data_IF_517812021117
#
_entry.id   IF_517812021117
#
_cell.length_a   1.000
_cell.length_b   1.000
_cell.length_c   1.000
_cell.angle_alpha   90.00
_cell.angle_beta   90.00
_cell.angle_gamma   90.00
#
_symmetry.space_group_name_H-M   'P 1'
#
loop_
_entity.id
_entity.type
_entity.pdbx_description
1 polymer ?
#
# COMPACT_ATOMS: atom_id res chain seq x y z
N UNK A 1 29.59 12.41 -18.01
CA UNK A 1 29.39 11.40 -17.02
C UNK A 1 28.85 11.31 -15.94
N UNK A 2 27.69 11.19 -15.87
CA UNK A 2 26.86 10.60 -14.46
C UNK A 2 27.50 10.04 -13.27
N UNK A 3 28.40 9.39 -13.72
CA UNK A 3 29.80 8.75 -12.93
C UNK A 3 31.13 9.27 -12.30
N UNK A 4 30.80 10.50 -11.75
CA UNK A 4 31.66 11.81 -11.08
C UNK A 4 30.81 12.05 -10.57
N UNK A 5 29.46 11.67 -9.84
CA UNK A 5 28.49 12.45 -9.60
C UNK A 5 27.86 11.93 -7.80
N UNK A 6 28.89 11.65 -6.77
CA UNK A 6 28.36 11.44 -5.21
C UNK A 6 27.62 12.07 -4.68
N UNK A 7 26.72 11.08 -4.03
CA UNK A 7 25.87 12.22 -2.61
C UNK A 7 26.36 12.10 -1.11
N UNK A 8 26.15 12.66 -0.60
CA UNK A 8 26.75 12.84 1.30
C UNK A 8 25.89 13.35 1.93
N UNK A 9 26.28 12.67 3.11
CA UNK A 9 25.26 13.73 4.35
C UNK A 9 26.22 13.77 5.49
N UNK A 10 25.94 15.08 6.22
CA UNK A 10 26.97 15.35 7.18
C UNK A 10 26.48 14.99 8.52
N UNK A 11 26.90 14.55 9.29
CA UNK A 11 26.48 13.78 10.73
C UNK A 11 27.71 14.50 11.41
N UNK A 12 27.37 14.71 12.48
CA UNK A 12 28.60 15.09 13.72
C UNK A 12 29.65 15.77 13.51
N UNK A 13 29.29 16.74 11.73
CA UNK A 13 30.89 17.46 11.44
C UNK A 13 31.95 16.37 10.49
N UNK A 14 31.07 15.26 10.37
CA UNK A 14 31.74 14.05 9.16
C UNK A 14 31.03 13.97 8.04
N UNK A 15 31.74 14.26 6.68
CA UNK A 15 30.52 13.95 5.77
C UNK A 15 30.69 12.86 5.41
N UNK A 16 29.81 12.22 5.10
CA UNK A 16 29.36 10.19 4.58
C UNK A 16 29.11 10.10 3.13
N UNK A 17 29.93 10.10 2.30
CA UNK A 17 29.95 10.03 1.08
C UNK A 17 28.72 8.48 0.58
N UNK A 18 28.47 8.36 -0.67
CA UNK A 18 27.34 7.62 -1.22
C UNK A 18 27.50 7.52 -2.53
N UNK A 19 27.36 6.07 -2.92
CA UNK A 19 27.06 6.17 -4.23
C UNK A 19 26.05 6.16 -4.59
N UNK A 20 25.38 7.11 -6.21
CA UNK A 20 23.92 6.89 -6.17
C UNK A 20 23.25 5.29 -6.53
N UNK A 21 23.82 3.99 -7.16
CA UNK A 21 23.30 2.84 -6.87
C UNK A 21 23.49 2.13 -4.96
N UNK A 22 24.03 2.34 -4.24
CA UNK A 22 24.41 2.80 -3.33
C UNK A 22 22.99 2.99 -2.26
N UNK A 23 22.58 4.15 -2.84
CA UNK A 23 21.58 4.57 -2.21
C UNK A 23 20.02 3.90 -3.06
N UNK A 24 20.19 3.42 -3.80
CA UNK A 24 18.74 2.48 -4.48
C UNK A 24 19.17 1.18 -3.75
N UNK A 25 20.59 0.35 -3.52
CA UNK A 25 20.63 -0.78 -2.83
C UNK A 25 19.62 -0.96 -1.37
N UNK A 26 19.98 0.08 -0.78
CA UNK A 26 20.03 0.29 0.58
C UNK A 26 18.53 0.68 0.95
N UNK A 27 17.57 0.89 -0.31
CA UNK A 27 15.98 1.09 -0.42
C UNK A 27 14.97 0.00 -0.44
N UNK A 28 15.99 -1.35 -1.30
CA UNK A 28 15.61 -2.09 -1.51
C UNK A 28 15.03 -3.17 -0.39
N UNK A 29 14.53 -3.20 -0.05
CA UNK A 29 13.73 -4.22 0.98
C UNK A 29 12.80 -5.21 0.80
N UNK A 30 12.07 -5.25 -0.63
CA UNK A 30 10.96 -6.29 -0.90
C UNK A 30 10.86 -5.80 -2.47
N UNK A 31 10.53 -6.82 -3.36
CA UNK A 31 10.50 -6.49 -4.85
C UNK A 31 8.92 -5.40 -4.59
N UNK A 32 9.31 -5.38 -5.78
CA UNK A 32 7.60 -4.78 -6.74
C UNK A 32 6.51 -5.35 -6.44
N UNK A 33 5.38 -4.76 -5.90
CA UNK A 33 4.40 -5.39 -6.02
C UNK A 33 3.35 -5.63 -4.43
N UNK A 34 2.33 -6.30 -4.64
CA UNK A 34 1.88 -6.31 -2.93
C UNK A 34 2.22 -7.93 -2.76
N UNK A 35 2.59 -7.56 -1.36
CA UNK A 35 3.17 -8.62 -0.06
C UNK A 35 1.97 -8.72 0.57
N UNK A 36 0.96 -9.79 0.75
CA UNK A 36 -0.07 -10.23 1.32
C UNK A 36 0.79 -10.83 3.05
N UNK A 37 0.25 -10.15 3.87
CA UNK A 37 1.08 -10.98 5.48
C UNK A 37 -0.53 -11.35 5.91
N UNK A 38 -1.90 -11.28 5.67
CA UNK A 38 -2.81 -11.85 6.65
C UNK A 38 -3.96 -11.14 6.32
N UNK A 39 -5.28 -11.74 7.23
CA UNK A 39 -6.23 -10.88 7.36
C UNK A 39 -6.45 -10.32 8.56
N UNK A 40 -7.06 -9.21 8.66
CA UNK A 40 -7.66 -8.43 9.36
C UNK A 40 -9.02 -8.18 9.93
N UNK A 41 -9.69 -8.39 10.57
CA UNK A 41 -11.17 -8.04 10.98
C UNK A 41 -11.56 -6.25 10.66
N UNK A 42 -12.44 -5.88 10.09
CA UNK A 42 -12.65 -4.57 9.86
C UNK A 42 -12.89 -4.15 11.12
N UNK A 43 -13.18 -4.27 12.16
CA UNK A 43 -13.52 -4.00 13.44
C UNK A 43 -12.06 -3.11 14.18
N UNK A 44 -11.05 -3.57 13.21
CA UNK A 44 -9.69 -3.21 13.52
C UNK A 44 -9.51 -1.98 12.83
N UNK A 45 -10.12 -1.55 11.83
CA UNK A 45 -9.88 -0.49 10.65
C UNK A 45 -10.00 0.74 11.56
N UNK A 46 -9.34 1.84 11.63
CA UNK A 46 -10.11 2.75 12.15
C UNK A 46 -9.64 4.02 10.57
N UNK A 47 -10.88 4.73 10.38
CA UNK A 47 -10.86 5.38 9.00
C UNK A 47 -9.51 6.64 9.28
N UNK A 48 -9.28 7.16 10.51
CA UNK A 48 -8.90 7.81 11.25
C UNK A 48 -7.07 7.77 10.58
N UNK A 49 -6.72 6.56 10.47
CA UNK A 49 -5.46 6.14 10.34
C UNK A 49 -4.69 6.34 8.46
N UNK A 50 -5.70 6.64 8.12
CA UNK A 50 -5.12 6.76 6.82
C UNK A 50 -4.43 7.91 6.15
N UNK A 51 -3.34 7.50 5.63
CA UNK A 51 -2.43 8.60 5.72
C UNK A 51 -2.05 9.12 4.31
N UNK A 52 -3.21 8.57 3.74
CA UNK A 52 -2.51 8.97 2.17
C UNK A 52 -4.06 9.04 1.17
N UNK A 53 -3.79 9.14 -0.19
CA UNK A 53 -4.82 9.42 -0.97
C UNK A 53 -5.27 7.22 -1.37
N UNK A 54 -6.14 6.94 -1.18
CA UNK A 54 -6.42 5.86 -1.74
C UNK A 54 -6.24 5.36 -2.88
N UNK A 55 -5.98 4.08 -3.28
CA UNK A 55 -6.17 3.73 -4.90
C UNK A 55 -6.71 2.65 -5.11
N UNK A 56 -7.23 2.74 -6.45
CA UNK A 56 -8.00 1.23 -6.03
C UNK A 56 -8.31 0.27 -7.29
N UNK A 57 -8.06 -1.16 -6.83
CA UNK A 57 -6.90 -2.38 -8.21
C UNK A 57 -8.39 -2.77 -8.17
N UNK A 58 -8.00 -2.83 -9.21
CA UNK A 58 -8.88 -4.39 -10.24
C UNK A 58 -7.91 -5.54 -10.52
N UNK A 59 -8.18 -6.52 -11.06
CA UNK A 59 -7.91 -7.63 -11.37
C UNK A 59 -6.96 -7.56 -13.07
N UNK A 60 -6.15 -7.94 -13.27
CA UNK A 60 -5.70 -7.82 -14.79
C UNK A 60 -5.34 -9.48 -15.76
N UNK A 61 -6.71 -9.74 -16.06
CA UNK A 61 -6.53 -10.97 -16.76
C UNK A 61 -5.69 -11.25 -17.95
N UNK A 62 -4.96 -10.01 -18.63
CA UNK A 62 -4.08 -10.28 -20.01
C UNK A 62 -2.96 -10.84 -19.10
N UNK A 63 -2.22 -9.58 -18.43
CA UNK A 63 -0.99 -10.20 -17.81
C UNK A 63 -1.03 -11.40 -17.02
N UNK A 64 -1.84 -11.76 -16.08
CA UNK A 64 -2.09 -13.37 -15.28
C UNK A 64 -3.44 -13.72 -15.63
N UNK A 65 -3.30 -15.11 -16.56
CA UNK A 65 -4.35 -15.21 -16.78
C UNK A 65 -4.65 -16.27 -15.92
N UNK A 66 -6.75 -16.33 -14.69
CA UNK A 66 -6.75 -17.12 -13.70
C UNK A 66 -6.83 -16.29 -12.71
N UNK A 67 -6.60 -14.96 -12.45
CA UNK A 67 -6.74 -13.49 -11.84
C UNK A 67 -8.12 -12.53 -11.57
N UNK A 68 -8.65 -13.01 -12.81
CA UNK A 68 -10.01 -12.76 -12.36
C UNK A 68 -10.87 -13.34 -11.31
N UNK A 69 -10.99 -14.73 -11.28
CA UNK A 69 -11.16 -15.81 -10.93
C UNK A 69 -10.82 -15.54 -9.59
N UNK A 70 -9.70 -15.96 -9.10
CA UNK A 70 -9.24 -15.42 -8.12
C UNK A 70 -9.04 -14.25 -7.22
N UNK A 71 -9.34 -13.29 -7.84
CA UNK A 71 -9.85 -11.83 -7.20
C UNK A 71 -11.05 -11.79 -6.98
N UNK A 72 -11.74 -12.34 -8.14
CA UNK A 72 -13.60 -12.21 -6.93
C UNK A 72 -13.29 -13.02 -6.09
N UNK A 73 -12.64 -14.16 -6.00
CA UNK A 73 -13.11 -15.53 -4.80
C UNK A 73 -12.55 -14.61 -3.77
N UNK A 74 -11.44 -13.74 -3.09
CA UNK A 74 -10.80 -13.21 -2.62
C UNK A 74 -11.68 -11.80 -1.87
N UNK A 75 -12.49 -11.31 -2.86
CA UNK A 75 -13.15 -10.23 -2.76
C UNK A 75 -14.45 -10.52 -2.28
N UNK A 76 -15.22 -11.76 -2.77
CA UNK A 76 -16.29 -12.27 -1.90
C UNK A 76 -16.27 -12.74 -0.50
N UNK A 77 -14.85 -13.68 -0.19
CA UNK A 77 -14.61 -14.34 1.04
C UNK A 77 -14.12 -12.70 1.86
N UNK A 78 -13.50 -11.82 1.34
CA UNK A 78 -13.16 -10.84 2.08
C UNK A 78 -14.60 -10.16 2.67
N UNK A 79 -15.17 -10.14 1.72
CA UNK A 79 -16.69 -9.60 1.89
C UNK A 79 -17.67 -10.11 3.03
N UNK A 80 -17.57 -11.34 2.97
CA UNK A 80 -18.64 -12.42 3.35
C UNK A 80 -17.94 -12.79 4.82
N UNK A 81 -16.72 -12.30 5.36
CA UNK A 81 -15.95 -12.33 6.64
C UNK A 81 -15.57 -11.57 7.10
N UNK A 82 -15.99 -10.66 6.41
CA UNK A 82 -15.59 -8.89 7.47
C UNK A 82 -14.31 -8.71 7.43
N UNK A 83 -13.33 -8.83 6.90
CA UNK A 83 -11.82 -8.99 7.27
C UNK A 83 -11.43 -8.35 5.92
N UNK A 84 -10.30 -7.50 6.24
CA UNK A 84 -9.41 -6.87 4.90
C UNK A 84 -7.70 -7.80 5.27
N UNK A 85 -7.32 -8.17 3.98
CA UNK A 85 -6.11 -7.96 3.60
C UNK A 85 -5.13 -6.91 4.20
N UNK A 86 -4.07 -7.89 4.89
CA UNK A 86 -2.85 -6.20 5.27
C UNK A 86 -2.17 -6.87 4.20
N UNK A 87 -1.64 -6.24 3.40
CA UNK A 87 -0.16 -5.89 3.03
C UNK A 87 0.67 -5.01 2.60
N UNK A 88 2.45 -5.89 2.69
CA UNK A 88 3.03 -4.57 2.29
C UNK A 88 2.86 -4.14 0.76
N UNK A 89 2.40 -3.08 0.35
CA UNK A 89 2.85 -2.39 -0.73
C UNK A 89 4.20 -1.66 -1.48
N UNK A 90 4.81 -2.18 -2.69
CA UNK A 90 5.94 -1.90 -3.36
C UNK A 90 5.93 -1.47 -4.64
N UNK A 91 5.33 0.20 -4.83
CA UNK A 91 4.39 0.54 -5.91
C UNK A 91 5.67 0.30 -7.02
N UNK A 92 6.69 0.83 -6.73
CA UNK A 92 8.14 0.60 -7.63
C UNK A 92 9.49 0.43 -7.05
N UNK A 93 10.36 -0.35 -7.46
CA UNK A 93 11.37 -0.95 -7.07
C UNK A 93 12.38 0.21 -6.60
N UNK A 94 12.43 1.27 -6.30
CA UNK A 94 12.78 2.40 -5.73
C UNK A 94 12.27 2.80 -4.27
N UNK A 95 11.31 2.40 -3.85
CA UNK A 95 10.52 2.37 -3.08
C UNK A 95 10.30 1.84 -2.27
N UNK A 96 10.39 2.39 -0.31
CA UNK A 96 10.38 1.99 0.58
C UNK A 96 9.07 0.83 0.84
N UNK A 97 8.70 -0.23 1.25
CA UNK A 97 7.39 -0.81 1.60
C UNK A 97 6.29 -0.21 1.97
N UNK A 98 5.36 0.55 2.00
CA UNK A 98 4.15 0.88 3.09
C UNK A 98 3.49 -0.48 3.38
N UNK A 99 2.78 -0.16 4.30
CA UNK A 99 1.84 -1.07 5.11
C UNK A 99 0.12 -0.22 4.34
N UNK A 100 -0.24 -1.48 3.88
CA UNK A 100 -1.82 -1.23 3.60
C UNK A 100 -2.59 -2.15 3.68
N UNK A 101 -3.79 -1.86 4.19
CA UNK A 101 -5.15 -2.18 3.83
C UNK A 101 -5.73 -2.63 2.90
N UNK A 102 -6.41 -3.98 2.20
CA UNK A 102 -7.24 -4.07 1.18
C UNK A 102 -8.29 -4.28 1.87
N UNK A 103 -9.39 -2.87 1.21
CA UNK A 103 -10.83 -2.77 1.76
C UNK A 103 -11.50 -3.30 0.19
N UNK A 104 -12.19 -4.30 0.36
CA UNK A 104 -12.92 -5.56 -0.30
C UNK A 104 -14.25 -3.98 -0.58
N UNK A 105 -14.62 -3.83 -1.69
CA UNK A 105 -15.67 -2.67 -2.12
C UNK A 105 -16.72 -3.72 -3.53
N UNK A 106 -17.70 -4.35 -2.91
CA UNK A 106 -18.78 -4.43 -3.77
C UNK A 106 -19.44 -3.65 -5.06
N UNK A 107 -20.18 -4.13 -5.86
CA UNK A 107 -20.94 -3.11 -7.32
C UNK A 107 -21.82 -2.49 -6.63
N UNK A 108 -22.12 -1.57 -6.86
CA UNK A 108 -23.23 -0.81 -6.74
C UNK A 108 -23.73 -0.30 -8.01
N UNK A 109 -24.93 -0.57 -8.20
CA UNK A 109 -25.83 0.24 -9.10
C UNK A 109 -26.50 0.99 -8.87
N UNK A 110 -26.95 2.07 -9.44
CA UNK A 110 -28.15 3.00 -9.40
C UNK A 110 -29.62 2.97 -10.12
N UNK A 111 -30.49 3.55 -9.61
CA UNK A 111 -31.63 3.01 -10.22
C UNK A 111 -31.84 3.12 -11.74
N UNK A 112 -31.00 3.61 -12.33
CA UNK A 112 -30.80 4.08 -13.71
C UNK A 112 -30.06 2.53 -14.34
N UNK A 113 -29.71 1.84 -13.59
CA UNK A 113 -28.71 1.06 -13.93
C UNK A 113 -26.96 0.88 -14.05
N UNK A 114 -26.84 2.96 -13.87
CA UNK A 114 -25.43 2.90 -14.11
C UNK A 114 -24.53 2.64 -12.61
N UNK A 115 -23.40 2.40 -13.06
CA UNK A 115 -22.26 2.10 -11.99
C UNK A 115 -22.10 3.26 -11.25
N UNK A 116 -22.08 3.33 -9.67
CA UNK A 116 -21.83 4.10 -8.39
C UNK A 116 -20.63 4.23 -8.05
N UNK A 117 -20.78 2.88 -7.69
CA UNK A 117 -19.87 1.77 -7.38
C UNK A 117 -18.66 0.82 -8.12
N UNK A 118 -17.38 0.72 -8.74
CA UNK A 118 -17.38 -0.77 -9.18
C UNK A 118 -16.52 -1.62 -8.27
N UNK A 119 -16.69 -2.86 -8.93
CA UNK A 119 -16.21 -3.91 -8.01
C UNK A 119 -14.65 -3.96 -7.86
N UNK A 120 -13.88 -4.29 -6.58
CA UNK A 120 -12.55 -3.99 -6.43
C UNK A 120 -12.49 -4.21 -5.16
N UNK A 121 -11.12 -3.53 -5.06
CA UNK A 121 -10.11 -3.31 -3.89
C UNK A 121 -9.40 -1.83 -3.56
N UNK A 122 -10.05 -1.33 -2.28
CA UNK A 122 -9.45 0.10 -2.54
C UNK A 122 -7.70 -0.42 -1.26
N UNK A 123 -6.15 0.34 -1.66
CA UNK A 123 -6.06 0.56 -0.82
C UNK A 123 -5.67 1.50 0.25
N UNK A 124 -5.48 1.16 1.06
CA UNK A 124 -5.59 2.13 2.58
C UNK A 124 -4.66 1.82 2.86
N UNK A 125 -3.64 3.32 3.04
CA UNK A 125 -2.17 3.54 3.76
C UNK A 125 -2.68 3.43 5.16
N UNK A 126 -1.51 2.80 5.71
CA UNK A 126 -1.47 2.37 6.95
C UNK A 126 -0.41 3.23 7.63
N UNK A 127 -0.31 4.34 8.74
CA UNK A 127 0.73 4.31 9.83
C UNK A 127 1.99 3.57 9.73
N UNK A 128 3.09 3.81 10.02
CA UNK A 128 4.03 3.51 10.69
C UNK A 128 3.67 4.08 12.08
N UNK A 129 4.81 3.57 13.18
CA UNK A 129 4.85 4.25 14.23
C UNK A 129 4.88 5.57 13.94
N UNK A 130 6.00 6.22 13.17
CA UNK A 130 6.71 7.37 13.23
C UNK A 130 5.33 8.90 12.43
N UNK A 131 4.47 7.93 11.51
CA UNK A 131 3.53 8.98 11.17
C UNK A 131 3.04 8.95 12.60
N UNK A 132 2.36 8.96 13.74
CA UNK A 132 1.29 8.83 14.33
C UNK A 132 2.05 9.73 15.58
N UNK A 133 1.30 10.98 15.51
CA UNK A 133 1.68 12.04 16.73
C UNK A 133 1.08 12.26 17.40
N UNK A 134 1.71 12.20 18.84
CA UNK A 134 1.79 12.15 20.15
C UNK A 134 0.54 13.70 20.26
N UNK A 135 -0.76 13.48 20.18
CA UNK A 135 -1.74 14.84 20.83
C UNK A 135 -1.22 14.51 22.57
N UNK A 136 -0.59 16.08 23.10
CA UNK A 136 -0.54 16.38 24.49
C UNK A 136 -2.51 16.47 24.75
N UNK A 137 -2.65 16.58 25.81
CA UNK A 137 -3.95 16.60 26.59
C UNK A 137 -4.28 18.12 26.44
N UNK A 138 -5.11 18.78 25.96
CA UNK A 138 -5.71 19.95 26.38
C UNK A 138 -5.93 19.91 27.69
N UNK A 139 -5.72 20.28 28.58
CA UNK A 139 -6.00 21.04 29.94
C UNK A 139 -7.46 21.80 29.72
#
# INVERSE_FOLDING_TARGET
>A
MPSNVCKYQELGGKRIYFDPPELREMKLLLPQGMHLMGFKPLTCFKPYQHIAHANFIYPDEQSYRGSTRSFAALLDACTRHDVAPVCYFVPRRDRIPKLVYLLAQKEELDESGAQVAPPGVHVVYLPFYDDKRRLDKLD
#
